data_IF_810151869946
#
_entry.id   IF_810151869946
#
_cell.length_a   1.000
_cell.length_b   1.000
_cell.length_c   1.000
_cell.angle_alpha   90.00
_cell.angle_beta   90.00
_cell.angle_gamma   90.00
#
_symmetry.space_group_name_H-M   'P 1'
#
loop_
_entity.id
_entity.type
_entity.pdbx_description
1 polymer ?
#
# COMPACT_ATOMS: atom_id res chain seq x y z
N UNK A 1 -18.15 -17.20 1.91
CA UNK A 1 -16.70 -17.26 1.17
C UNK A 1 -16.09 -16.35 1.67
N UNK A 2 -14.23 -16.37 1.77
CA UNK A 2 -13.35 -16.11 2.28
C UNK A 2 -12.44 -15.76 1.11
N UNK A 3 -12.41 -14.81 0.89
CA UNK A 3 -11.22 -13.73 0.01
C UNK A 3 -9.84 -14.25 0.54
N UNK A 4 -9.39 -14.51 -0.35
CA UNK A 4 -7.43 -13.94 -0.48
C UNK A 4 -6.76 -12.85 -0.87
N UNK A 5 -6.28 -12.03 -0.33
CA UNK A 5 -5.73 -10.87 -0.79
C UNK A 5 -3.98 -11.00 -1.04
N UNK A 6 -3.86 -10.54 -2.46
CA UNK A 6 -2.82 -11.39 -3.13
C UNK A 6 -2.25 -9.85 -3.62
N UNK A 7 -0.73 -9.56 -3.25
CA UNK A 7 -0.02 -8.61 -3.44
C UNK A 7 1.22 -9.30 -4.10
N UNK A 8 1.91 -8.51 -5.54
CA UNK A 8 3.58 -9.08 -5.81
C UNK A 8 3.33 -8.45 -7.29
N UNK A 9 4.52 -9.12 -8.17
CA UNK A 9 4.60 -8.71 -8.85
C UNK A 9 4.29 -9.47 -10.00
N UNK A 10 3.21 -9.36 -10.67
CA UNK A 10 1.99 -9.81 -12.00
C UNK A 10 1.10 -9.22 -12.30
N UNK A 11 0.83 -9.83 -14.05
CA UNK A 11 -0.22 -9.03 -14.41
C UNK A 11 -1.68 -9.78 -14.69
N UNK A 12 -1.44 -11.41 -13.88
CA UNK A 12 -2.74 -12.26 -14.71
C UNK A 12 -2.16 -13.24 -13.16
N UNK A 13 -3.65 -13.35 -12.47
CA UNK A 13 -3.89 -14.48 -11.45
C UNK A 13 -5.15 -14.54 -11.48
N UNK A 14 -5.61 -15.84 -11.29
CA UNK A 14 -6.84 -16.59 -10.74
C UNK A 14 -7.44 -16.22 -12.58
N UNK A 15 -6.75 -16.71 -13.14
CA UNK A 15 -7.39 -16.68 -14.69
C UNK A 15 -7.61 -15.06 -15.02
N UNK A 16 -7.36 -14.07 -13.99
CA UNK A 16 -8.01 -12.78 -15.21
C UNK A 16 -6.84 -11.83 -15.23
N UNK A 17 -6.90 -10.92 -15.83
CA UNK A 17 -6.04 -9.95 -15.68
C UNK A 17 -6.19 -8.71 -14.71
N UNK A 18 -4.88 -8.78 -14.14
CA UNK A 18 -4.48 -8.18 -12.18
C UNK A 18 -3.65 -7.72 -12.34
N UNK A 19 -3.36 -6.88 -11.93
CA UNK A 19 -1.40 -6.09 -11.76
C UNK A 19 -1.57 -5.83 -10.60
N UNK A 20 -0.51 -6.89 -10.11
CA UNK A 20 0.11 -6.98 -8.81
C UNK A 20 -0.73 -6.93 -7.70
N UNK A 21 -1.69 -6.50 -7.89
CA UNK A 21 -2.56 -6.76 -6.18
C UNK A 21 -4.16 -7.64 -6.81
N UNK A 22 -5.03 -8.43 -6.12
CA UNK A 22 -5.72 -9.04 -6.35
C UNK A 22 -6.60 -9.52 -5.32
N UNK A 23 -7.68 -10.38 -5.57
CA UNK A 23 -8.40 -10.90 -4.70
C UNK A 23 -8.63 -12.05 -5.05
N UNK A 24 -8.85 -13.13 -4.51
CA UNK A 24 -9.42 -14.57 -5.00
C UNK A 24 -9.76 -14.56 -4.13
N UNK A 25 -10.89 -15.91 -4.55
CA UNK A 25 -11.89 -17.04 -4.03
C UNK A 25 -11.03 -17.91 -3.09
N UNK A 26 -10.68 -18.24 -2.01
CA UNK A 26 -10.25 -19.32 -1.29
C UNK A 26 -9.92 -20.84 -1.58
N UNK A 27 -11.63 -21.14 -2.65
CA UNK A 27 -11.79 -22.57 -2.39
C UNK A 27 -11.61 -22.42 -4.62
N UNK A 28 -11.57 -21.61 -4.88
CA UNK A 28 -11.71 -21.60 -6.88
C UNK A 28 -10.46 -21.18 -6.63
N UNK A 29 -9.93 -20.60 -5.86
CA UNK A 29 -8.38 -19.53 -6.50
C UNK A 29 -8.64 -18.76 -7.71
N UNK A 30 -9.88 -18.26 -8.39
CA UNK A 30 -10.41 -17.66 -9.37
C UNK A 30 -10.47 -15.74 -8.55
N UNK A 31 -10.12 -15.27 -9.99
CA UNK A 31 -9.85 -13.70 -9.70
C UNK A 31 -11.29 -13.14 -9.18
N UNK A 32 -11.41 -12.24 -8.10
CA UNK A 32 -12.95 -11.92 -7.94
C UNK A 32 -12.91 -10.47 -8.87
N UNK A 33 -14.16 -9.83 -8.63
CA UNK A 33 -14.46 -8.36 -9.35
C UNK A 33 -13.45 -7.40 -8.97
N UNK A 34 -12.87 -7.55 -7.50
CA UNK A 34 -12.24 -6.44 -7.17
C UNK A 34 -10.73 -6.60 -7.56
N UNK A 35 -10.64 -4.87 -8.16
CA UNK A 35 -9.25 -5.12 -8.80
C UNK A 35 -9.13 -3.15 -9.00
N UNK A 36 -8.11 -3.45 -8.12
CA UNK A 36 -7.70 -1.81 -7.75
C UNK A 36 -6.66 -1.19 -9.03
N UNK A 37 -6.41 -2.49 -9.43
CA UNK A 37 -5.50 -2.07 -10.85
C UNK A 37 -3.99 -1.15 -10.49
N UNK A 38 -3.11 -1.44 -9.37
CA UNK A 38 -2.20 0.00 -9.66
C UNK A 38 -1.43 -0.03 -10.40
N UNK A 39 -0.80 0.62 -10.72
CA UNK A 39 0.37 0.96 -11.78
C UNK A 39 1.37 1.94 -11.83
N UNK A 40 2.71 2.11 -12.18
CA UNK A 40 3.57 2.84 -12.25
C UNK A 40 4.27 3.51 -13.14
N UNK A 41 4.19 4.75 -13.07
CA UNK A 41 4.68 5.28 -14.64
C UNK A 41 6.41 5.09 -14.91
N UNK A 42 6.59 4.27 -13.93
CA UNK A 42 8.30 3.86 -14.32
C UNK A 42 8.86 2.31 -14.42
N UNK A 43 7.48 1.64 -14.70
CA UNK A 43 7.64 0.71 -15.35
C UNK A 43 6.34 -0.60 -14.71
N UNK A 44 6.55 -1.44 -14.50
CA UNK A 44 5.49 -2.36 -14.24
C UNK A 44 5.18 -2.49 -12.57
N UNK A 45 4.19 -1.80 -11.87
CA UNK A 45 3.96 -1.49 -10.63
C UNK A 45 3.99 -3.08 -9.59
N UNK A 46 4.63 -3.06 -8.51
CA UNK A 46 5.02 -4.22 -7.96
C UNK A 46 4.30 -4.04 -6.46
N UNK A 47 3.56 -4.95 -5.84
CA UNK A 47 3.17 -4.63 -4.53
C UNK A 47 4.02 -5.20 -3.08
N UNK A 48 4.75 -4.24 -2.65
CA UNK A 48 5.68 -5.71 -1.78
C UNK A 48 4.98 -5.76 -0.01
N UNK A 49 4.05 -4.86 0.13
CA UNK A 49 3.54 -4.81 1.46
C UNK A 49 1.64 -5.05 1.54
N UNK A 50 1.11 -5.98 2.23
CA UNK A 50 -0.05 -5.66 2.65
C UNK A 50 -0.35 -5.62 4.14
N UNK A 51 -1.36 -4.55 4.73
CA UNK A 51 -2.18 -4.52 6.27
C UNK A 51 -3.10 -4.46 5.98
N UNK A 52 -4.04 -5.15 6.89
CA UNK A 52 -5.82 -5.11 6.89
C UNK A 52 -6.01 -4.82 7.65
N UNK A 53 -7.17 -3.57 8.18
CA UNK A 53 -7.60 -3.16 9.51
C UNK A 53 -9.25 -2.93 8.71
N UNK A 54 -10.21 -3.75 9.67
CA UNK A 54 -11.62 -4.26 9.27
C UNK A 54 -11.68 -3.91 7.76
N UNK A 55 -12.80 -2.95 7.04
CA UNK A 55 -12.95 -2.75 5.83
C UNK A 55 -12.29 -2.37 4.79
N UNK A 56 -10.78 -1.97 5.33
CA UNK A 56 -9.42 -1.51 4.26
C UNK A 56 -8.15 -1.89 4.56
N UNK A 57 -7.53 -2.20 3.00
CA UNK A 57 -6.10 -2.73 2.97
C UNK A 57 -5.28 -1.77 2.40
N UNK A 58 -4.09 -1.55 3.55
CA UNK A 58 -3.27 -0.24 3.15
C UNK A 58 -2.02 -1.96 2.29
N UNK A 59 -1.45 -0.79 1.30
CA UNK A 59 -0.71 -1.22 0.31
C UNK A 59 0.37 -0.46 0.26
N UNK A 60 1.56 -1.00 0.34
CA UNK A 60 2.85 -0.65 0.12
C UNK A 60 3.64 -1.25 -1.43
N UNK A 61 4.20 -0.36 -2.19
CA UNK A 61 5.11 -0.86 -2.89
C UNK A 61 5.42 0.11 -3.75
N UNK A 62 6.14 -0.44 -4.96
CA UNK A 62 6.69 0.31 -6.16
C UNK A 62 5.46 0.72 -6.96
N UNK A 63 4.57 1.71 -6.41
CA UNK A 63 3.58 2.24 -7.63
C UNK A 63 3.20 3.69 -7.58
N UNK A 64 2.46 3.99 -8.01
CA UNK A 64 2.23 5.79 -8.13
C UNK A 64 0.46 5.94 -8.54
N UNK A 65 -0.17 4.95 -8.81
CA UNK A 65 -1.67 5.00 -9.06
C UNK A 65 -2.02 3.83 -7.93
N UNK A 66 -3.37 3.98 -7.84
CA UNK A 66 -4.55 3.15 -7.67
C UNK A 66 -5.98 3.57 -8.62
N UNK A 67 -6.31 2.94 -9.00
CA UNK A 67 -7.78 2.96 -9.99
C UNK A 67 -7.74 4.17 -10.24
N UNK A 68 -6.41 4.72 -11.27
CA UNK A 68 -6.49 6.06 -12.01
C UNK A 68 -6.15 7.54 -11.14
N UNK A 69 -6.04 7.18 -9.89
CA UNK A 69 -5.52 8.25 -9.03
C UNK A 69 -4.34 7.57 -8.21
N UNK A 70 -3.73 9.01 -8.00
CA UNK A 70 -2.65 9.24 -8.16
C UNK A 70 -1.97 8.94 -6.45
N UNK A 71 -1.41 7.56 -6.12
CA UNK A 71 -0.98 7.31 -4.82
C UNK A 71 0.89 6.89 -5.05
N UNK A 72 0.98 7.61 -4.21
CA UNK A 72 2.71 7.50 -4.56
C UNK A 72 3.20 6.11 -3.21
N UNK A 73 3.39 5.10 -3.88
CA UNK A 73 4.05 4.03 -2.95
C UNK A 73 3.54 3.31 -1.52
N UNK A 74 2.30 4.26 -1.39
CA UNK A 74 1.85 4.03 -0.40
C UNK A 74 0.13 4.34 -0.38
N UNK A 75 -0.55 2.89 -0.23
CA UNK A 75 -2.28 3.64 -0.49
C UNK A 75 -3.09 2.87 0.34
N UNK A 76 -4.38 3.18 0.84
CA UNK A 76 -5.36 2.82 1.73
C UNK A 76 -6.79 2.39 0.16
N UNK A 77 -7.32 0.95 0.66
CA UNK A 77 -8.12 0.57 -0.62
C UNK A 77 -9.13 -0.03 0.35
N UNK A 78 -10.43 0.58 -0.24
CA UNK A 78 -11.32 -0.33 0.51
C UNK A 78 -11.89 -1.55 -0.08
N UNK A 79 -11.92 -2.41 0.83
CA UNK A 79 -12.19 -3.89 0.51
C UNK A 79 -13.50 -4.68 -0.14
N UNK A 80 -14.19 -3.51 -0.42
CA UNK A 80 -15.70 -3.61 -0.39
C UNK A 80 -15.85 -3.54 -2.15
N UNK A 81 -15.05 -2.28 -2.30
CA UNK A 81 -15.56 -1.35 -3.50
C UNK A 81 -13.81 -1.39 -4.49
N UNK A 82 -13.02 -2.19 -4.28
CA UNK A 82 -11.76 -2.12 -4.68
C UNK A 82 -11.34 -0.76 -5.21
N UNK A 83 -11.63 0.36 -4.48
CA UNK A 83 -11.29 1.72 -4.76
C UNK A 83 -10.06 2.43 -3.67
N UNK A 84 -9.23 3.64 -4.03
CA UNK A 84 -8.48 3.97 -3.33
C UNK A 84 -9.51 5.06 -2.45
N UNK A 85 -9.08 4.94 -1.20
CA UNK A 85 -9.68 5.68 -0.04
C UNK A 85 -9.44 6.95 0.04
N UNK A 86 -9.60 8.61 0.96
CA UNK A 86 -9.15 9.25 0.66
C UNK A 86 -7.83 9.63 2.04
N UNK A 87 -7.48 8.40 2.32
CA UNK A 87 -5.82 8.45 3.19
C UNK A 87 -5.06 8.27 1.79
N UNK A 88 -4.28 9.11 1.77
CA UNK A 88 -3.04 9.62 1.37
C UNK A 88 -2.01 9.85 1.70
N UNK A 89 -0.76 9.33 2.75
CA UNK A 89 0.17 9.81 3.02
C UNK A 89 1.24 10.01 2.00
N UNK A 90 1.11 10.12 0.89
CA UNK A 90 2.04 9.99 0.13
C UNK A 90 3.27 10.12 0.33
N UNK A 91 4.27 8.76 0.25
CA UNK A 91 5.60 8.53 -0.19
C UNK A 91 6.17 8.57 -0.82
N UNK A 92 6.78 9.90 -0.96
CA UNK A 92 7.27 10.84 -2.32
C UNK A 92 8.41 9.88 -3.19
N UNK A 93 9.13 9.81 -2.48
CA UNK A 93 10.41 9.62 -3.31
C UNK A 93 10.86 7.98 -3.15
N UNK A 94 10.40 7.06 -2.73
CA UNK A 94 10.80 5.96 -2.45
C UNK A 94 9.36 4.80 -2.30
N UNK A 95 9.79 3.61 -2.66
CA UNK A 95 9.62 2.11 -2.17
C UNK A 95 8.78 1.90 -0.80
N UNK A 96 7.77 1.90 -0.38
CA UNK A 96 7.16 1.16 0.78
C UNK A 96 7.18 -0.34 1.05
N UNK A 97 8.35 -0.82 1.56
CA UNK A 97 8.58 -2.35 1.32
C UNK A 97 7.86 -3.16 2.69
N UNK A 98 7.35 -2.46 3.81
CA UNK A 98 7.03 -3.29 4.84
C UNK A 98 5.83 -2.40 5.64
N UNK A 99 4.56 -2.88 5.81
CA UNK A 99 3.73 -2.26 6.77
C UNK A 99 3.80 -2.96 7.46
N UNK A 100 3.54 -2.86 8.94
CA UNK A 100 2.82 -3.46 10.51
C UNK A 100 1.54 -2.47 10.87
N UNK A 101 0.30 -2.58 11.16
CA UNK A 101 -0.60 -2.18 11.79
C UNK A 101 -0.88 -2.59 13.29
N UNK A 102 -0.85 -1.83 14.67
CA UNK A 102 -0.75 -1.64 15.75
C UNK A 102 -1.62 -1.24 15.91
N UNK A 103 -2.72 -1.23 16.25
CA UNK A 103 -4.07 0.07 17.03
C UNK A 103 -4.53 0.73 16.11
N UNK A 104 -4.44 1.90 16.06
CA UNK A 104 -4.90 2.83 15.41
C UNK A 104 -3.70 3.29 14.53
N UNK A 105 -2.02 2.85 14.82
CA UNK A 105 -1.06 3.36 13.97
C UNK A 105 -0.70 2.27 13.25
N UNK A 106 -0.18 2.71 11.67
CA UNK A 106 0.19 2.43 10.62
C UNK A 106 1.91 2.62 10.81
N UNK A 107 2.73 1.60 10.68
CA UNK A 107 4.31 1.36 10.52
C UNK A 107 4.49 1.17 9.51
N UNK A 108 5.03 1.83 8.61
CA UNK A 108 5.71 1.92 7.04
C UNK A 108 7.72 2.27 6.78
N UNK A 109 8.04 0.85 6.76
CA UNK A 109 8.74 0.79 6.25
C UNK A 109 9.38 0.78 5.14
N UNK A 110 10.80 1.56 4.68
CA UNK A 110 11.40 1.61 3.18
C UNK A 110 12.22 2.38 2.81
N UNK A 111 12.88 2.72 1.52
CA UNK A 111 13.47 3.53 1.29
C UNK A 111 13.05 5.19 1.00
N UNK A 112 11.93 5.55 1.03
CA UNK A 112 11.39 6.85 0.95
C UNK A 112 11.99 7.65 2.08
N UNK A 113 12.21 9.12 1.86
CA UNK A 113 13.05 9.90 2.54
C UNK A 113 11.93 10.84 3.05
N UNK A 114 10.90 11.25 2.29
CA UNK A 114 9.30 11.88 2.93
C UNK A 114 8.40 11.28 2.70
N UNK A 115 7.02 11.46 3.70
CA UNK A 115 5.87 10.75 3.91
C UNK A 115 5.38 12.27 4.41
N UNK A 116 3.74 12.04 4.24
CA UNK A 116 2.83 13.29 4.79
C UNK A 116 3.59 14.31 4.69
N UNK A 117 4.12 14.87 3.66
CA UNK A 117 5.43 16.18 3.54
C UNK A 117 6.12 16.18 4.72
N UNK A 118 6.36 15.43 5.46
CA UNK A 118 7.03 15.51 6.15
C UNK A 118 8.35 14.71 6.22
N UNK A 119 9.72 15.21 6.63
CA UNK A 119 11.27 14.18 6.85
C UNK A 119 11.19 13.45 7.78
N UNK A 120 11.10 11.89 7.09
CA UNK A 120 10.61 10.32 7.71
C UNK A 120 11.80 9.89 6.48
N UNK A 121 13.27 9.63 7.32
CA UNK A 121 14.01 8.35 6.51
C UNK A 121 13.60 7.17 6.79
N UNK A 122 13.27 6.58 5.72
CA UNK A 122 12.74 4.58 5.71
C UNK A 122 12.07 4.08 6.58
N UNK A 123 11.56 4.86 8.00
CA UNK A 123 10.50 4.58 8.84
C UNK A 123 9.56 5.79 9.01
N UNK A 124 8.35 5.16 9.79
CA UNK A 124 7.54 6.10 9.88
C UNK A 124 6.23 5.51 10.18
N UNK A 125 5.52 6.30 11.78
CA UNK A 125 4.55 6.10 11.94
C UNK A 125 3.31 6.96 11.64
N UNK A 126 2.16 6.56 11.05
CA UNK A 126 0.80 7.00 10.68
C UNK A 126 -0.44 6.56 11.45
N UNK A 127 -0.77 7.43 11.16
CA UNK A 127 -2.49 7.48 11.83
C UNK A 127 -3.35 6.78 10.97
N UNK A 128 -3.46 5.30 10.94
CA UNK A 128 -4.20 4.46 10.09
C UNK A 128 -5.48 5.08 9.72
N UNK A 129 -6.10 5.88 10.32
CA UNK A 129 -7.50 6.61 9.96
C UNK A 129 -7.32 7.90 8.92
N UNK A 130 -6.40 8.68 9.13
CA UNK A 130 -5.89 10.07 8.71
C UNK A 130 -5.10 10.53 7.61
N UNK A 131 -4.02 9.28 8.15
CA UNK A 131 -2.72 8.89 7.25
C UNK A 131 -1.39 10.10 7.50
N UNK A 132 -2.07 11.14 8.55
CA UNK A 132 -1.11 12.34 9.07
C UNK A 132 0.30 11.46 9.40
N UNK A 133 1.53 11.66 9.34
CA UNK A 133 2.82 11.12 9.92
C UNK A 133 2.38 11.70 11.64
N UNK A 134 2.70 10.65 12.54
CA UNK A 134 3.10 10.78 13.71
C UNK A 134 4.48 11.04 14.16
N UNK A 135 4.44 12.08 15.03
CA UNK A 135 5.87 12.73 15.97
C UNK A 135 6.71 11.68 16.14
N UNK A 136 6.00 10.18 15.95
CA UNK A 136 7.50 9.21 16.58
C UNK A 136 8.23 8.71 15.55
N UNK A 137 10.50 9.58 16.16
CA UNK A 137 10.54 8.87 14.74
C UNK A 137 11.88 7.94 15.49
N UNK A 138 12.35 7.15 15.10
CA UNK A 138 13.27 5.80 15.60
C UNK A 138 14.35 6.45 15.81
N UNK A 139 14.96 7.10 17.12
CA UNK A 139 16.43 7.45 17.18
C UNK A 139 17.24 6.77 15.80
N UNK A 140 17.85 7.13 15.20
CA UNK A 140 19.01 6.58 13.96
C UNK A 140 18.79 6.10 13.01
N UNK A 141 17.73 6.73 12.04
CA UNK A 141 17.35 6.28 10.82
C UNK A 141 17.30 7.75 9.98
N UNK A 142 18.11 9.13 10.54
CA UNK A 142 18.05 10.10 9.82
C UNK A 142 19.64 9.59 9.79
N UNK A 143 20.32 9.83 8.65
CA UNK A 143 21.18 9.85 7.88
C UNK A 143 21.73 11.66 8.40
N UNK A 144 22.63 12.12 8.83
CA UNK A 144 22.67 13.37 8.64
C UNK A 144 23.21 14.13 7.38
N UNK A 145 22.56 15.17 6.65
CA UNK A 145 22.37 15.97 5.65
C UNK A 145 23.70 16.47 5.70
#
# INVERSE_FOLDING_TARGET
MSTLYVGGYFTIIGGQQRNSLAALDKTTANATAWDPNPNFSLGGAVVHALAISGSTVFVGGEMDMMNGVNRNHLAAIDLTTGKATSWDPNALDGAVNALVLSGSTLYAGGVFTVIGGQAHSRVAALDATTGAPLAWTPDGCNLPV
#
